data_IF_172940408174
#
_entry.id   IF_172940408174
#
_cell.length_a   1.000
_cell.length_b   1.000
_cell.length_c   1.000
_cell.angle_alpha   90.00
_cell.angle_beta   90.00
_cell.angle_gamma   90.00
#
_symmetry.space_group_name_H-M   'P 1'
#
loop_
_entity.id
_entity.type
_entity.pdbx_description
1 polymer ?
#
# COMPACT_ATOMS: atom_id res chain seq x y z
N UNK A 1 -38.49 9.24 82.03
CA UNK A 1 -37.91 8.05 81.61
C UNK A 1 -38.70 7.82 79.98
N UNK A 2 -40.02 7.70 79.93
CA UNK A 2 -40.91 7.48 78.28
C UNK A 2 -40.57 9.02 77.74
N UNK A 3 -40.54 10.14 78.07
CA UNK A 3 -40.18 11.53 77.56
C UNK A 3 -39.05 11.12 76.57
N UNK A 4 -37.83 10.87 77.68
CA UNK A 4 -36.68 10.94 77.17
C UNK A 4 -35.97 10.21 76.09
N UNK A 5 -36.76 8.58 76.22
CA UNK A 5 -36.71 7.95 75.40
C UNK A 5 -37.23 8.28 73.63
N UNK A 6 -38.18 9.21 74.00
CA UNK A 6 -38.88 9.77 72.92
C UNK A 6 -37.89 10.55 71.86
N UNK A 7 -37.60 11.56 73.01
CA UNK A 7 -36.57 12.40 72.50
C UNK A 7 -34.98 11.26 71.96
N UNK A 8 -34.56 10.33 72.28
CA UNK A 8 -33.54 9.90 71.66
C UNK A 8 -33.81 9.11 70.18
N UNK A 9 -35.54 8.42 70.12
CA UNK A 9 -35.53 8.10 68.96
C UNK A 9 -35.83 9.51 67.72
N UNK A 10 -36.82 10.44 68.26
CA UNK A 10 -36.50 11.42 67.22
C UNK A 10 -35.44 12.10 66.71
N UNK A 11 -34.17 12.10 67.73
CA UNK A 11 -32.89 12.14 67.19
C UNK A 11 -32.28 11.37 66.57
N UNK A 12 -32.48 9.71 66.70
CA UNK A 12 -32.09 8.80 65.62
C UNK A 12 -32.99 9.15 64.04
N UNK A 13 -34.24 9.26 64.33
CA UNK A 13 -34.91 9.61 63.15
C UNK A 13 -34.73 10.11 61.96
N UNK A 14 -34.21 11.71 62.92
CA UNK A 14 -33.71 12.88 62.18
C UNK A 14 -32.60 12.38 61.56
N UNK A 15 -31.47 11.90 62.15
CA UNK A 15 -30.48 11.45 61.55
C UNK A 15 -30.49 10.46 60.72
N UNK A 16 -31.43 8.93 60.60
CA UNK A 16 -32.07 7.88 59.67
C UNK A 16 -32.32 9.59 58.01
N UNK A 17 -33.27 10.40 58.68
CA UNK A 17 -33.99 11.45 57.57
C UNK A 17 -32.69 11.82 56.53
N UNK A 18 -32.21 12.45 57.39
CA UNK A 18 -30.40 13.16 56.59
C UNK A 18 -29.90 11.82 56.18
N UNK A 19 -29.32 10.82 56.21
CA UNK A 19 -29.03 9.61 55.67
C UNK A 19 -29.55 9.41 54.62
N UNK A 20 -30.68 9.37 54.49
CA UNK A 20 -31.55 8.47 53.46
C UNK A 20 -31.67 9.83 52.00
N UNK A 21 -32.15 11.50 52.80
CA UNK A 21 -31.77 11.80 51.82
C UNK A 21 -30.22 12.10 50.75
N UNK A 22 -29.17 11.26 51.48
CA UNK A 22 -27.90 11.28 51.04
C UNK A 22 -28.54 10.39 49.67
N UNK A 23 -28.59 9.22 50.81
CA UNK A 23 -28.91 7.76 49.44
C UNK A 23 -29.63 8.79 48.51
N UNK A 24 -31.17 9.44 48.80
CA UNK A 24 -31.76 9.58 47.38
C UNK A 24 -30.81 10.60 46.37
N UNK A 25 -30.13 11.42 46.69
CA UNK A 25 -29.46 12.80 45.99
C UNK A 25 -28.34 11.42 45.49
N UNK A 26 -27.52 10.77 45.91
CA UNK A 26 -26.70 9.84 45.35
C UNK A 26 -27.10 8.96 44.31
N UNK A 27 -28.35 8.79 44.75
CA UNK A 27 -29.14 7.79 43.66
C UNK A 27 -29.56 8.29 42.06
N UNK A 28 -30.03 10.00 42.57
CA UNK A 28 -29.88 10.92 40.96
C UNK A 28 -28.92 10.90 40.87
N UNK A 29 -27.98 11.15 40.95
CA UNK A 29 -26.63 11.39 40.44
C UNK A 29 -25.81 9.88 39.55
N UNK A 30 -25.99 9.17 40.47
CA UNK A 30 -26.09 7.67 39.28
C UNK A 30 -27.06 7.35 38.29
N UNK A 31 -27.96 7.92 38.18
CA UNK A 31 -28.92 7.96 36.83
C UNK A 31 -28.59 9.62 36.28
N UNK A 32 -28.33 9.76 36.40
CA UNK A 32 -27.68 11.43 35.35
C UNK A 32 -26.12 10.33 34.69
N UNK A 33 -25.15 9.90 35.85
CA UNK A 33 -23.97 9.44 35.15
C UNK A 33 -24.16 8.52 34.00
N UNK A 34 -25.46 7.35 34.33
CA UNK A 34 -25.85 5.94 33.61
C UNK A 34 -26.19 6.47 32.12
N UNK A 35 -27.30 7.74 32.46
CA UNK A 35 -27.64 8.47 31.17
C UNK A 35 -27.02 8.84 29.80
N UNK A 36 -25.55 9.95 30.93
CA UNK A 36 -24.25 10.12 30.12
C UNK A 36 -23.52 9.66 29.42
N UNK A 37 -23.49 7.77 30.58
CA UNK A 37 -22.46 6.85 29.65
C UNK A 37 -22.84 6.08 29.00
N UNK A 38 -24.24 6.03 28.80
CA UNK A 38 -25.08 5.09 27.70
C UNK A 38 -24.86 6.26 26.17
N UNK A 39 -25.02 7.91 26.10
CA UNK A 39 -24.77 8.21 25.52
C UNK A 39 -23.62 8.31 24.92
N UNK A 40 -22.44 8.10 25.57
CA UNK A 40 -20.75 7.93 25.02
C UNK A 40 -20.86 6.60 24.51
N UNK A 41 -21.18 5.65 24.96
CA UNK A 41 -21.34 3.92 24.34
C UNK A 41 -22.22 4.10 23.04
N UNK A 42 -22.90 4.86 23.05
CA UNK A 42 -23.79 5.35 21.28
C UNK A 42 -22.45 5.75 20.66
N UNK A 43 -22.19 6.41 21.27
CA UNK A 43 -21.17 7.36 19.95
C UNK A 43 -19.84 6.17 19.41
N UNK A 44 -19.47 5.75 20.47
CA UNK A 44 -18.79 4.28 20.56
C UNK A 44 -18.71 3.41 19.76
N UNK A 45 -20.40 3.11 19.88
CA UNK A 45 -21.22 1.99 18.42
C UNK A 45 -21.19 2.46 17.00
N UNK A 46 -21.37 3.78 17.12
CA UNK A 46 -21.22 4.23 15.93
C UNK A 46 -19.51 4.53 14.97
N UNK A 47 -18.52 4.82 16.15
CA UNK A 47 -17.29 4.79 16.18
C UNK A 47 -16.81 3.62 15.26
N UNK A 48 -17.47 1.99 16.07
CA UNK A 48 -16.96 1.11 16.11
C UNK A 48 -17.39 0.66 14.55
N UNK A 49 -18.51 1.06 13.92
CA UNK A 49 -19.47 0.72 12.26
C UNK A 49 -18.51 0.94 11.97
N UNK A 50 -17.90 2.46 11.70
CA UNK A 50 -17.66 3.24 10.72
C UNK A 50 -15.88 2.80 10.67
N UNK A 51 -14.74 2.76 11.34
CA UNK A 51 -13.45 1.99 11.44
C UNK A 51 -13.82 0.95 10.75
N UNK A 52 -15.23 -0.11 11.23
CA UNK A 52 -15.12 -1.67 10.49
C UNK A 52 -15.81 -1.48 8.53
N UNK A 53 -16.19 -0.07 8.64
CA UNK A 53 -16.31 -0.14 7.46
C UNK A 53 -15.16 0.19 6.35
N UNK A 54 -14.54 1.39 7.23
CA UNK A 54 -13.29 1.85 6.80
C UNK A 54 -11.62 0.21 6.86
N UNK A 55 -11.70 -0.56 7.50
CA UNK A 55 -11.31 -1.46 7.83
C UNK A 55 -11.53 -2.59 6.14
N UNK A 56 -12.72 -2.53 5.93
CA UNK A 56 -13.25 -3.77 5.26
C UNK A 56 -12.77 -2.77 3.57
N UNK A 57 -13.22 -1.39 3.50
CA UNK A 57 -12.39 -0.77 2.36
C UNK A 57 -11.04 -1.08 1.98
N UNK A 58 -10.00 -0.41 2.82
CA UNK A 58 -8.53 -0.83 2.77
C UNK A 58 -8.73 -2.51 2.68
N UNK A 59 -8.96 -3.45 3.23
CA UNK A 59 -9.07 -4.83 2.91
C UNK A 59 -9.39 -4.72 1.38
N UNK A 60 -10.18 -4.63 0.59
CA UNK A 60 -10.41 -4.73 -0.61
C UNK A 60 -9.50 -3.93 -1.58
N UNK A 61 -9.23 -2.40 -1.12
CA UNK A 61 -8.08 -1.82 -1.52
C UNK A 61 -7.15 -2.40 -1.65
N UNK A 62 -6.21 -3.02 -0.69
CA UNK A 62 -5.36 -4.30 -0.47
C UNK A 62 -5.44 -5.18 -1.56
N UNK A 63 -6.45 -5.85 -1.38
CA UNK A 63 -6.59 -6.73 -2.73
C UNK A 63 -6.24 -6.77 -4.01
N UNK A 64 -7.05 -5.30 -4.65
CA UNK A 64 -6.96 -4.43 -5.85
C UNK A 64 -5.70 -4.16 -6.07
N UNK A 65 -4.96 -3.70 -5.21
CA UNK A 65 -3.04 -3.27 -5.08
C UNK A 65 -2.52 -4.61 -5.37
N UNK A 66 -2.74 -5.71 -4.76
CA UNK A 66 -1.59 -6.95 -4.63
C UNK A 66 -2.13 -7.61 -5.98
N UNK A 67 -3.23 -7.68 -6.98
CA UNK A 67 -3.79 -8.28 -7.93
C UNK A 67 -2.57 -7.16 -9.19
N UNK A 68 -3.16 -5.70 -8.84
CA UNK A 68 -2.04 -4.73 -9.96
C UNK A 68 -0.49 -5.02 -10.00
N UNK A 69 -0.25 -5.46 -8.56
CA UNK A 69 1.62 -5.26 -8.60
C UNK A 69 2.08 -7.06 -9.11
N UNK A 70 0.54 -7.66 -8.81
CA UNK A 70 1.35 -9.15 -9.34
C UNK A 70 1.10 -8.95 -10.87
N UNK A 71 0.14 -8.56 -11.73
CA UNK A 71 -0.03 -7.78 -13.26
C UNK A 71 1.36 -7.10 -13.10
N UNK A 72 1.82 -6.17 -12.99
CA UNK A 72 2.92 -5.22 -13.25
C UNK A 72 3.70 -6.46 -13.12
N UNK A 73 4.39 -7.20 -12.22
CA UNK A 73 4.88 -8.03 -12.16
C UNK A 73 5.27 -9.30 -13.25
N UNK A 74 4.11 -9.33 -13.60
CA UNK A 74 4.34 -10.63 -14.99
C UNK A 74 4.59 -9.68 -16.47
N UNK A 75 3.91 -8.57 -16.29
CA UNK A 75 4.24 -7.86 -17.62
C UNK A 75 5.68 -7.47 -17.69
N UNK A 76 6.77 -6.96 -16.36
CA UNK A 76 8.08 -7.05 -16.39
C UNK A 76 8.68 -7.95 -16.66
N UNK A 77 8.52 -9.37 -16.48
CA UNK A 77 8.36 -10.29 -16.72
C UNK A 77 8.65 -10.57 -18.48
N UNK A 78 7.62 -10.64 -18.72
CA UNK A 78 7.30 -10.37 -20.42
C UNK A 78 8.29 -9.35 -20.93
N UNK A 79 8.62 -8.03 -20.41
CA UNK A 79 9.40 -7.42 -21.27
C UNK A 79 11.02 -7.96 -20.88
N UNK A 80 11.25 -8.70 -20.15
CA UNK A 80 12.50 -9.33 -20.21
C UNK A 80 12.99 -10.01 -20.90
N UNK A 81 12.01 -11.57 -21.21
CA UNK A 81 11.62 -12.23 -22.37
C UNK A 81 12.37 -11.90 -23.70
N UNK A 82 11.58 -10.69 -23.64
CA UNK A 82 11.67 -9.92 -24.78
C UNK A 82 12.78 -8.73 -25.06
N UNK A 83 13.60 -8.62 -23.91
CA UNK A 83 14.74 -8.04 -24.11
C UNK A 83 15.70 -8.95 -24.29
N UNK A 84 15.28 -9.90 -24.06
CA UNK A 84 16.49 -11.22 -24.13
C UNK A 84 16.78 -11.64 -25.26
N UNK A 85 15.52 -11.70 -26.24
CA UNK A 85 14.90 -12.05 -27.77
C UNK A 85 15.62 -10.91 -28.53
N UNK A 86 15.49 -9.58 -27.96
CA UNK A 86 16.28 -8.58 -29.01
C UNK A 86 17.67 -8.07 -29.12
N UNK A 87 18.72 -8.97 -27.95
CA UNK A 87 19.79 -9.29 -27.53
C UNK A 87 20.44 -10.30 -28.66
N UNK A 88 19.52 -11.49 -28.85
CA UNK A 88 19.94 -12.81 -29.27
C UNK A 88 19.88 -12.10 -30.93
N UNK A 89 18.56 -11.20 -31.48
CA UNK A 89 18.09 -10.51 -32.64
C UNK A 89 19.48 -10.00 -33.17
N UNK A 90 19.79 -8.76 -32.63
CA UNK A 90 21.32 -7.72 -32.81
C UNK A 90 22.32 -8.59 -32.83
N UNK A 91 22.62 -9.66 -31.96
CA UNK A 91 23.84 -10.53 -31.93
C UNK A 91 23.76 -11.46 -33.47
N UNK A 92 22.85 -11.94 -33.61
CA UNK A 92 22.68 -12.44 -34.45
C UNK A 92 22.57 -11.72 -36.19
N UNK A 93 22.33 -10.16 -36.45
CA UNK A 93 22.30 -9.55 -37.07
C UNK A 93 23.98 -8.82 -37.53
N UNK A 94 24.76 -8.95 -36.07
CA UNK A 94 26.26 -8.60 -35.98
C UNK A 94 27.09 -9.77 -36.42
N UNK A 95 26.35 -10.40 -36.63
CA UNK A 95 27.41 -12.13 -37.32
C UNK A 95 26.79 -11.76 -38.93
N UNK A 96 25.72 -11.34 -39.33
CA UNK A 96 25.58 -11.18 -40.63
C UNK A 96 26.35 -10.35 -41.14
N UNK A 97 26.35 -9.26 -40.70
CA UNK A 97 26.74 -8.01 -41.11
C UNK A 97 28.59 -8.11 -41.31
N UNK A 98 28.69 -9.02 -39.52
CA UNK A 98 30.41 -9.18 -39.83
C UNK A 98 30.85 -10.42 -40.81
N UNK A 99 29.65 -10.75 -41.45
CA UNK A 99 30.38 -12.24 -42.79
C UNK A 99 30.13 -11.12 -44.02
N UNK A 100 29.59 -10.71 -43.77
CA UNK A 100 29.34 -9.47 -45.50
C UNK A 100 30.62 -8.32 -45.23
N UNK A 101 31.17 -8.43 -44.04
CA UNK A 101 32.60 -7.76 -44.30
C UNK A 101 33.11 -8.34 -44.61
N UNK A 102 33.81 -9.59 -43.91
CA UNK A 102 34.29 -10.69 -44.62
C UNK A 102 34.66 -10.72 -46.17
N UNK A 103 32.98 -11.12 -46.98
CA UNK A 103 32.64 -11.07 -48.33
C UNK A 103 32.94 -9.81 -48.92
N UNK A 104 33.05 -8.92 -48.69
CA UNK A 104 33.04 -7.83 -49.32
C UNK A 104 34.96 -7.79 -49.36
N UNK A 105 35.84 -8.34 -48.32
CA UNK A 105 37.32 -8.61 -48.37
C UNK A 105 37.60 -9.57 -49.13
N UNK A 106 37.37 -10.28 -49.58
CA UNK A 106 36.91 -11.45 -50.61
C UNK A 106 36.70 -10.88 -51.85
N UNK A 107 36.19 -10.19 -52.11
CA UNK A 107 35.23 -9.52 -53.45
C UNK A 107 36.90 -8.57 -53.69
N UNK A 108 37.05 -7.75 -52.60
CA UNK A 108 38.02 -6.71 -53.09
C UNK A 108 39.24 -7.49 -53.75
N UNK A 109 39.75 -8.44 -53.23
CA UNK A 109 41.51 -9.35 -53.42
C UNK A 109 40.73 -9.74 -55.01
N UNK A 110 39.52 -9.82 -55.52
CA UNK A 110 39.16 -10.45 -56.77
C UNK A 110 39.42 -9.37 -57.42
N UNK A 111 39.14 -8.10 -57.14
CA UNK A 111 38.76 -7.12 -58.02
C UNK A 111 40.18 -6.44 -58.07
N UNK A 112 41.20 -6.25 -56.84
CA UNK A 112 42.50 -6.19 -56.99
C UNK A 112 43.91 -7.11 -58.39
N UNK A 113 43.09 -8.59 -58.37
CA UNK A 113 43.49 -9.25 -59.19
C UNK A 113 43.08 -8.81 -60.50
N UNK A 114 41.96 -8.94 -60.66
CA UNK A 114 40.95 -8.33 -61.92
C UNK A 114 42.06 -6.86 -62.60
N UNK A 115 42.54 -5.80 -61.53
CA UNK A 115 43.25 -4.91 -62.27
C UNK A 115 44.80 -5.19 -62.52
N UNK A 116 45.30 -6.01 -61.84
CA UNK A 116 46.84 -6.64 -62.04
C UNK A 116 46.20 -6.97 -63.48
N UNK A 117 45.33 -8.08 -63.92
CA UNK A 117 45.61 -8.60 -65.08
C UNK A 117 45.09 -8.11 -65.98
N UNK A 118 44.10 -6.40 -66.06
CA UNK A 118 44.19 -5.28 -67.10
C UNK A 118 44.78 -4.79 -67.15
N UNK A 119 46.05 -4.67 -66.28
CA UNK A 119 47.71 -3.76 -65.92
C UNK A 119 48.36 -4.68 -67.00
N UNK A 120 48.56 -6.36 -66.77
CA UNK A 120 49.29 -6.76 -67.58
C UNK A 120 48.86 -6.87 -69.23
N UNK A 121 47.41 -7.06 -69.55
CA UNK A 121 46.63 -7.16 -70.88
C UNK A 121 46.42 -5.99 -71.80
N UNK A 122 47.01 -4.29 -70.69
CA UNK A 122 47.31 -3.27 -71.33
C UNK A 122 48.89 -3.21 -71.96
N UNK A 123 49.64 -3.86 -71.54
CA UNK A 123 50.90 -3.59 -71.31
C UNK A 123 51.49 -4.65 -72.56
N UNK A 124 50.85 -5.94 -72.56
CA UNK A 124 51.19 -7.10 -73.33
C UNK A 124 50.14 -6.33 -74.99
N UNK A 125 48.85 -5.79 -74.79
CA UNK A 125 48.45 -5.02 -75.73
C UNK A 125 49.50 -4.02 -76.43
N UNK A 126 50.56 -2.69 -75.86
CA UNK A 126 51.39 -2.26 -76.04
C UNK A 126 52.52 -2.50 -76.72
N UNK A 127 53.44 -3.50 -76.28
CA UNK A 127 53.87 -4.49 -76.90
C UNK A 127 53.81 -5.63 -77.88
N UNK A 128 52.28 -5.86 -78.05
CA UNK A 128 51.54 -6.01 -79.39
C UNK A 128 51.93 -4.78 -80.76
N UNK A 129 51.29 -3.62 -80.45
CA UNK A 129 51.18 -2.43 -80.32
C UNK A 129 51.97 -2.31 -81.10
N UNK A 130 53.55 -2.06 -80.33
CA UNK A 130 54.80 -1.51 -81.01
C UNK A 130 55.77 -2.79 -82.05
N UNK A 131 55.31 -3.87 -81.72
CA UNK A 131 55.82 -5.17 -82.98
C UNK A 131 54.57 -4.69 -84.16
N UNK A 132 53.88 -4.81 -84.02
CA UNK A 132 52.78 -4.76 -85.31
C UNK A 132 53.16 -3.26 -86.23
N UNK A 133 53.78 -1.96 -85.21
CA UNK A 133 54.46 -0.74 -86.21
C UNK A 133 55.49 -1.11 -86.75
N UNK A 134 56.56 -2.05 -86.61
CA UNK A 134 57.59 -2.43 -86.40
C UNK A 134 57.48 -3.61 -88.10
N UNK A 135 56.42 -4.19 -87.89
CA UNK A 135 56.55 -4.61 -88.94
C UNK A 135 55.44 -4.23 -90.08
N UNK A 136 55.38 -2.97 -90.61
CA UNK A 136 54.97 -1.97 -91.19
C UNK A 136 53.78 -2.06 -92.16
N UNK A 137 53.49 -2.38 -93.27
CA UNK A 137 52.82 -2.54 -93.91
C UNK A 137 51.93 -3.90 -93.41
N UNK A 138 52.72 -5.06 -93.44
CA UNK A 138 51.98 -6.37 -92.94
C UNK A 138 51.32 -6.37 -91.35
N UNK A 139 51.64 -5.09 -90.36
CA UNK A 139 51.59 -5.48 -89.31
C UNK A 139 49.95 -4.87 -88.88
N UNK A 140 49.61 -3.86 -90.43
CA UNK A 140 48.84 -2.90 -89.83
C UNK A 140 46.94 -3.55 -89.29
N UNK A 141 47.17 -4.52 -89.52
CA UNK A 141 45.83 -5.25 -89.16
C UNK A 141 45.36 -5.45 -87.68
N UNK A 142 47.11 -6.22 -87.36
CA UNK A 142 47.75 -6.49 -85.91
C UNK A 142 47.25 -5.19 -85.09
N UNK A 143 48.21 -4.37 -85.15
CA UNK A 143 48.05 -2.78 -84.81
C UNK A 143 46.59 -2.64 -84.22
N UNK A 144 45.57 -2.54 -85.41
CA UNK A 144 44.03 -2.25 -84.83
C UNK A 144 43.64 -2.82 -83.61
N UNK A 145 43.89 -4.57 -83.96
CA UNK A 145 43.87 -5.86 -82.87
C UNK A 145 44.00 -5.03 -81.59
N UNK A 146 45.50 -4.75 -81.72
CA UNK A 146 46.34 -4.96 -80.46
C UNK A 146 45.67 -3.19 -79.94
N UNK A 147 46.12 -2.19 -80.80
CA UNK A 147 44.69 -1.04 -79.86
C UNK A 147 43.55 -0.97 -79.43
N UNK A 148 42.79 -2.31 -79.64
CA UNK A 148 41.39 -2.28 -79.52
C UNK A 148 41.74 -2.92 -77.76
N UNK A 149 42.39 -3.79 -77.76
CA UNK A 149 42.63 -5.09 -76.70
C UNK A 149 43.25 -3.65 -75.32
N UNK A 150 44.12 -2.91 -75.92
CA UNK A 150 45.21 -1.77 -74.93
C UNK A 150 43.55 -1.01 -74.60
N UNK A 151 42.62 -0.43 -75.59
CA UNK A 151 41.46 0.20 -74.83
C UNK A 151 40.98 -0.67 -74.14
N UNK A 152 40.21 -1.86 -74.05
CA UNK A 152 39.61 -2.99 -73.85
C UNK A 152 39.89 -2.73 -72.44
N UNK A 153 41.45 -3.29 -72.19
CA UNK A 153 42.19 -3.44 -71.19
C UNK A 153 42.60 -2.09 -69.84
N UNK A 154 42.23 -0.72 -70.80
CA UNK A 154 42.63 0.62 -70.10
C UNK A 154 40.97 0.53 -68.96
N UNK A 155 39.83 0.34 -69.95
CA UNK A 155 38.41 0.41 -69.33
C UNK A 155 38.13 -0.75 -67.92
N UNK A 156 38.52 -2.00 -68.52
CA UNK A 156 38.87 -2.61 -67.64
C UNK A 156 39.24 -2.21 -66.50
N UNK A 157 40.34 -1.80 -66.14
CA UNK A 157 41.21 -1.06 -65.16
C UNK A 157 40.47 0.03 -64.62
N UNK A 158 39.40 0.92 -65.27
CA UNK A 158 38.98 2.06 -64.97
C UNK A 158 37.87 1.60 -64.13
N UNK A 159 37.24 0.28 -64.37
CA UNK A 159 36.02 -0.20 -64.17
C UNK A 159 36.44 -1.09 -62.68
N UNK A 160 37.15 -1.54 -62.64
CA UNK A 160 37.95 -2.49 -61.39
C UNK A 160 38.38 -1.36 -59.86
N UNK A 161 38.90 -0.21 -60.68
CA UNK A 161 38.89 1.00 -59.78
C UNK A 161 38.00 1.79 -59.29
N UNK A 162 36.60 1.70 -59.65
CA UNK A 162 35.32 2.16 -59.31
C UNK A 162 34.80 0.76 -58.24
N UNK A 163 35.02 -0.18 -58.69
CA UNK A 163 34.46 -1.33 -57.60
C UNK A 163 35.27 -1.31 -56.82
N UNK A 164 36.57 -0.99 -56.80
CA UNK A 164 37.92 -0.79 -55.47
C UNK A 164 37.16 0.22 -54.38
N UNK A 165 36.20 1.16 -55.44
CA UNK A 165 36.41 2.31 -54.18
C UNK A 165 34.85 1.61 -53.60
N UNK A 166 34.36 1.63 -54.34
CA UNK A 166 32.67 0.93 -53.77
C UNK A 166 32.67 -0.53 -52.51
N UNK A 167 33.80 -1.35 -52.51
CA UNK A 167 34.06 -2.24 -51.89
C UNK A 167 34.72 -1.75 -50.64
N UNK A 168 35.60 -0.87 -50.43
CA UNK A 168 35.98 0.12 -49.40
C UNK A 168 34.80 0.73 -48.61
N UNK A 169 33.45 1.50 -49.46
CA UNK A 169 32.53 2.08 -48.51
C UNK A 169 32.22 1.12 -47.66
N UNK A 170 31.95 0.15 -48.53
CA UNK A 170 30.82 -1.09 -48.26
C UNK A 170 31.12 -1.55 -47.04
N UNK A 171 33.06 -2.32 -47.11
CA UNK A 171 33.65 -2.37 -45.69
C UNK A 171 33.48 -1.36 -44.94
N UNK A 172 34.16 0.14 -44.68
CA UNK A 172 33.67 0.99 -43.84
C UNK A 172 32.10 1.17 -43.50
N UNK A 173 31.36 0.85 -43.71
CA UNK A 173 30.11 0.97 -43.81
C UNK A 173 29.34 -0.07 -42.94
N UNK A 174 29.94 -1.46 -43.17
CA UNK A 174 29.90 -3.11 -42.16
C UNK A 174 30.67 -2.79 -40.91
N UNK A 175 31.80 -2.01 -40.96
CA UNK A 175 32.41 -1.91 -39.96
C UNK A 175 31.58 -1.05 -38.70
N UNK A 176 31.23 0.07 -39.47
CA UNK A 176 30.46 1.02 -38.22
C UNK A 176 28.71 0.33 -38.10
N UNK A 177 28.65 -0.51 -38.79
CA UNK A 177 27.38 -1.04 -38.58
C UNK A 177 27.56 -2.51 -37.49
N UNK A 178 28.62 -3.07 -37.67
CA UNK A 178 29.18 -4.02 -36.65
C UNK A 178 29.58 -3.26 -34.96
N UNK A 179 30.28 -2.25 -34.81
CA UNK A 179 30.01 -0.84 -33.94
C UNK A 179 28.99 -0.97 -33.11
N UNK A 180 27.57 -0.23 -33.95
CA UNK A 180 26.50 0.33 -33.43
C UNK A 180 25.72 -0.93 -33.21
N UNK A 181 26.02 -2.31 -33.74
CA UNK A 181 25.43 -3.26 -33.46
C UNK A 181 25.76 -3.99 -31.98
N UNK A 182 27.13 -4.44 -31.52
CA UNK A 182 27.55 -4.01 -30.21
C UNK A 182 27.68 -3.31 -29.02
N UNK A 183 27.17 -1.79 -29.57
CA UNK A 183 26.90 -0.73 -28.44
C UNK A 183 25.47 -0.63 -28.58
N UNK A 184 24.66 -1.46 -29.12
CA UNK A 184 22.61 -1.75 -28.89
C UNK A 184 22.81 -3.35 -28.29
N UNK A 185 23.80 -4.03 -28.72
CA UNK A 185 23.52 -5.19 -27.64
C UNK A 185 23.91 -5.08 -26.56
N UNK A 186 24.42 -3.89 -25.76
CA UNK A 186 25.12 -3.28 -24.54
C UNK A 186 23.93 -2.63 -23.96
N UNK A 187 23.64 -1.53 -24.77
CA UNK A 187 22.07 -0.97 -24.47
C UNK A 187 20.83 -1.68 -23.83
N UNK A 188 20.69 -3.34 -24.90
CA UNK A 188 19.27 -3.87 -24.23
C UNK A 188 19.87 -4.74 -23.37
N UNK A 189 21.35 -5.07 -22.73
CA UNK A 189 21.44 -5.09 -21.53
C UNK A 189 21.43 -5.03 -20.39
N UNK A 190 21.77 -3.36 -20.29
CA UNK A 190 21.20 -2.31 -19.58
C UNK A 190 20.10 -2.22 -18.75
N UNK A 191 19.22 -2.22 -20.46
CA UNK A 191 17.63 -2.24 -20.61
C UNK A 191 17.46 -3.35 -19.67
N UNK A 192 17.48 -4.34 -19.47
CA UNK A 192 16.92 -5.99 -19.40
C UNK A 192 17.22 -5.76 -17.68
N UNK A 193 18.27 -5.08 -17.08
CA UNK A 193 18.78 -5.00 -16.05
C UNK A 193 17.80 -4.36 -15.01
N UNK A 194 17.76 -2.91 -15.92
CA UNK A 194 16.45 -1.72 -15.44
C UNK A 194 15.07 -2.32 -15.40
N UNK A 195 14.60 -3.09 -16.08
CA UNK A 195 13.61 -4.08 -16.26
C UNK A 195 13.41 -4.70 -15.19
N UNK A 196 14.42 -5.34 -14.64
CA UNK A 196 14.89 -6.60 -13.98
C UNK A 196 14.57 -5.76 -11.88
N UNK A 197 14.96 -4.79 -12.13
CA UNK A 197 15.31 -4.20 -10.71
C UNK A 197 13.59 -3.50 -11.06
N UNK A 198 12.79 -3.00 -11.69
CA UNK A 198 11.48 -2.68 -11.94
C UNK A 198 10.63 -3.73 -10.99
N UNK A 199 11.10 -5.22 -11.26
CA UNK A 199 10.17 -6.09 -11.24
C UNK A 199 10.26 -6.65 -9.83
N UNK A 200 11.67 -6.63 -9.66
CA UNK A 200 12.15 -6.59 -8.27
C UNK A 200 10.78 -5.93 -6.74
N UNK A 201 11.06 -4.73 -7.47
CA UNK A 201 9.83 -3.53 -6.78
C UNK A 201 8.63 -3.91 -6.60
N UNK A 202 7.94 -4.26 -8.03
CA UNK A 202 6.58 -4.96 -8.13
C UNK A 202 6.34 -5.96 -7.33
N UNK A 203 7.26 -7.22 -6.50
CA UNK A 203 7.51 -8.00 -5.80
C UNK A 203 7.46 -7.12 -3.99
N UNK A 204 8.36 -6.87 -4.15
CA UNK A 204 8.34 -5.76 -2.68
C UNK A 204 7.39 -5.15 -2.41
N UNK A 205 6.43 -4.25 -3.24
CA UNK A 205 4.87 -3.54 -3.13
C UNK A 205 4.07 -4.78 -2.85
N UNK A 206 3.75 -6.51 -3.64
CA UNK A 206 2.84 -7.20 -3.31
C UNK A 206 3.06 -7.58 -1.75
N UNK A 207 4.46 -7.58 -1.46
CA UNK A 207 4.96 -8.17 0.37
C UNK A 207 4.32 -7.34 1.11
N UNK A 208 4.42 -5.36 0.39
CA UNK A 208 4.12 -4.55 1.95
C UNK A 208 2.36 -5.19 2.02
N UNK A 209 1.98 -5.08 0.46
CA UNK A 209 0.37 -4.89 0.70
C UNK A 209 0.00 -6.31 1.22
N UNK A 210 0.53 -7.27 1.37
CA UNK A 210 -0.37 -8.32 2.15
C UNK A 210 0.57 -8.19 3.47
N UNK A 211 1.28 -7.72 4.19
CA UNK A 211 1.48 -7.35 5.50
C UNK A 211 0.57 -6.35 6.06
N UNK A 212 -0.16 -5.26 5.00
CA UNK A 212 -1.16 -4.47 5.52
C UNK A 212 -2.46 -5.37 5.57
N UNK A 213 -2.68 -5.91 4.68
CA UNK A 213 -3.98 -6.70 4.76
C UNK A 213 -3.81 -7.97 6.02
N UNK A 214 -2.31 -8.47 6.83
CA UNK A 214 -2.68 -8.93 7.73
C UNK A 214 -3.06 -7.78 8.89
N UNK A 215 -2.51 -7.20 8.82
CA UNK A 215 -2.50 -6.14 9.75
C UNK A 215 -4.31 -5.31 10.10
N UNK A 216 -4.76 -5.34 8.52
CA UNK A 216 -6.51 -5.74 8.56
C UNK A 216 -7.26 -6.48 9.17
N UNK A 217 -6.83 -7.36 9.19
CA UNK A 217 -7.13 -8.39 10.13
C UNK A 217 -7.44 -8.60 11.73
N UNK A 218 -6.03 -8.10 12.29
CA UNK A 218 -5.89 -7.64 13.83
C UNK A 218 -6.73 -6.74 14.17
N UNK A 219 -7.10 -5.40 13.01
CA UNK A 219 -7.73 -4.64 13.38
C UNK A 219 -9.25 -4.70 13.22
N UNK A 220 -9.50 -5.79 12.22
CA UNK A 220 -10.80 -6.67 12.37
C UNK A 220 -11.74 -7.65 13.53
N UNK A 221 -10.42 -7.82 14.25
CA UNK A 221 -10.79 -8.64 15.54
C UNK A 221 -10.69 -7.59 16.48
N UNK A 222 -9.80 -6.21 16.50
CA UNK A 222 -9.64 -5.22 17.37
C UNK A 222 -11.04 -4.57 17.65
N UNK A 223 -11.98 -4.47 16.50
CA UNK A 223 -13.36 -3.99 16.04
C UNK A 223 -14.12 -5.00 17.09
N UNK A 224 -14.49 -6.28 16.39
CA UNK A 224 -15.01 -7.49 17.15
C UNK A 224 -15.02 -7.48 18.51
N UNK A 225 -14.14 -7.46 19.42
CA UNK A 225 -13.27 -7.01 20.60
C UNK A 225 -13.82 -5.83 21.44
N UNK A 226 -14.16 -4.74 20.57
CA UNK A 226 -14.59 -3.30 21.43
C UNK A 226 -16.20 -3.47 21.27
N UNK A 227 -16.79 -4.11 20.00
CA UNK A 227 -17.94 -4.02 19.98
C UNK A 227 -18.09 -5.04 21.23
N UNK A 228 -17.89 -5.96 21.16
CA UNK A 228 -18.54 -7.01 22.79
C UNK A 228 -18.53 -6.15 23.84
N UNK A 229 -17.28 -5.54 23.94
CA UNK A 229 -17.37 -4.37 25.12
C UNK A 229 -18.26 -3.12 25.05
N UNK A 230 -18.41 -2.25 24.24
CA UNK A 230 -19.48 -1.76 24.23
C UNK A 230 -21.20 -2.64 24.61
N UNK A 231 -20.61 -3.73 24.57
CA UNK A 231 -22.42 -4.11 24.44
C UNK A 231 -22.60 -4.58 26.03
N UNK A 232 -21.47 -5.00 26.55
CA UNK A 232 -20.81 -4.96 27.83
C UNK A 232 -21.58 -4.20 29.24
N UNK A 233 -20.60 -2.95 28.52
CA UNK A 233 -21.10 -1.62 28.92
C UNK A 233 -22.57 -1.33 29.27
N UNK A 234 -23.08 -1.33 27.59
CA UNK A 234 -24.50 -1.11 27.89
C UNK A 234 -25.18 -1.74 29.07
N UNK A 235 -25.15 -3.29 28.99
CA UNK A 235 -25.60 -3.99 30.02
C UNK A 235 -25.43 -3.56 31.26
N UNK A 236 -23.96 -3.14 32.00
CA UNK A 236 -23.85 -2.01 33.26
C UNK A 236 -24.07 -1.08 33.30
N UNK A 237 -24.97 -0.45 32.23
CA UNK A 237 -25.51 0.87 32.56
C UNK A 237 -26.90 0.95 33.31
N UNK A 238 -27.33 -0.15 32.01
CA UNK A 238 -29.06 -0.83 32.57
C UNK A 238 -29.01 -1.08 33.72
N UNK A 239 -28.10 -1.60 34.24
CA UNK A 239 -28.44 -2.57 35.59
C UNK A 239 -27.99 -1.00 36.67
N UNK A 240 -26.96 -0.33 36.26
CA UNK A 240 -26.90 0.35 37.09
C UNK A 240 -28.45 1.53 37.22
N UNK A 241 -28.60 2.12 36.07
CA UNK A 241 -29.87 2.56 36.02
C UNK A 241 -31.16 2.21 36.34
N UNK A 242 -31.50 0.81 36.43
CA UNK A 242 -32.38 -0.01 37.61
C UNK A 242 -32.28 -0.11 39.00
N UNK A 243 -31.12 -0.37 39.41
CA UNK A 243 -30.83 -0.36 40.66
C UNK A 243 -30.74 0.88 41.22
N UNK A 244 -30.10 2.59 41.00
CA UNK A 244 -30.48 3.53 41.29
C UNK A 244 -32.53 4.04 41.35
N UNK A 245 -32.63 3.58 40.35
CA UNK A 245 -34.13 4.14 40.01
C UNK A 245 -35.08 3.36 41.74
N UNK A 246 -34.59 1.92 42.15
CA UNK A 246 -34.75 1.13 42.64
C UNK A 246 -34.25 1.99 44.41
N UNK A 247 -33.14 2.76 44.54
CA UNK A 247 -32.93 3.11 45.65
C UNK A 247 -33.20 4.66 45.89
N UNK A 248 -33.70 5.40 44.81
CA UNK A 248 -34.42 6.09 45.09
C UNK A 248 -35.96 6.10 45.65
N UNK A 249 -36.48 4.87 45.23
CA UNK A 249 -37.97 5.08 45.19
C UNK A 249 -37.70 4.43 47.09
N UNK A 250 -36.68 3.30 47.55
CA UNK A 250 -36.79 3.15 48.91
C UNK A 250 -36.53 4.27 49.92
N UNK A 251 -35.19 4.97 49.16
CA UNK A 251 -35.19 6.06 49.89
C UNK A 251 -36.06 7.17 50.47
N UNK A 252 -37.14 7.47 49.19
CA UNK A 252 -38.16 7.81 49.55
C UNK A 252 -39.43 7.38 50.48
N UNK A 253 -39.42 6.17 50.19
CA UNK A 253 -40.05 5.29 51.13
C UNK A 253 -39.68 5.02 52.91
N UNK A 254 -38.36 5.20 52.86
CA UNK A 254 -38.05 5.27 53.96
C UNK A 254 -38.00 6.79 54.20
N UNK A 255 -37.88 7.68 54.02
CA UNK A 255 -38.47 9.04 54.51
C UNK A 255 -39.50 8.97 55.25
N UNK A 256 -40.66 8.60 54.18
CA UNK A 256 -42.25 8.75 54.32
C UNK A 256 -42.60 8.07 56.28
N UNK A 257 -41.86 6.67 56.13
CA UNK A 257 -41.71 6.24 57.33
C UNK A 257 -41.32 6.90 58.48
N UNK A 258 -39.90 7.49 58.38
CA UNK A 258 -39.34 8.12 58.93
C UNK A 258 -40.37 9.46 59.68
N UNK A 259 -40.95 9.80 58.63
CA UNK A 259 -41.73 11.50 59.42
C UNK A 259 -43.12 10.72 59.95
N UNK A 260 -43.80 9.89 59.40
CA UNK A 260 -44.65 8.72 60.38
C UNK A 260 -43.85 8.98 61.45
N UNK A 261 -42.83 7.91 62.13
CA UNK A 261 -42.07 7.69 63.28
C UNK A 261 -41.91 8.72 64.10
N UNK A 262 -41.24 9.97 63.66
CA UNK A 262 -41.30 11.43 64.16
C UNK A 262 -42.36 11.87 64.73
N UNK A 263 -43.65 12.09 63.70
CA UNK A 263 -44.91 12.59 64.50
C UNK A 263 -45.21 11.84 65.65
N UNK A 264 -45.43 9.91 65.53
CA UNK A 264 -45.56 9.42 66.66
C UNK A 264 -44.71 9.42 67.63
N UNK A 265 -42.99 9.82 67.60
CA UNK A 265 -42.64 10.08 68.89
C UNK A 265 -42.89 11.10 69.51
N UNK A 266 -43.52 12.37 69.05
CA UNK A 266 -43.94 13.71 69.42
C UNK A 266 -45.83 13.37 70.16
N UNK A 267 -45.99 12.31 69.82
CA UNK A 267 -47.27 12.02 70.28
C UNK A 267 -46.75 11.68 71.59
N UNK A 268 -46.34 10.48 71.76
CA UNK A 268 -45.73 9.82 72.86
C UNK A 268 -45.37 10.55 73.81
N UNK A 269 -44.41 11.30 73.21
CA UNK A 269 -43.72 12.94 74.23
C UNK A 269 -44.60 13.55 75.11
N UNK A 270 -45.53 13.74 74.26
CA UNK A 270 -46.65 14.79 74.46
C UNK A 270 -47.43 13.51 75.76
N UNK A 271 -47.89 12.45 75.25
CA UNK A 271 -48.43 12.04 76.21
C UNK A 271 -47.80 11.64 77.56
N UNK A 272 -46.62 11.29 77.34
CA UNK A 272 -45.73 11.35 78.48
C UNK A 272 -45.49 12.02 79.46
N UNK A 273 -45.50 13.07 78.94
CA UNK A 273 -45.92 14.49 79.63
C UNK A 273 -47.09 14.59 80.23
N UNK A 274 -48.13 14.19 80.11
CA UNK A 274 -49.25 14.38 80.41
C UNK A 274 -49.50 13.52 81.40
N UNK A 275 -49.20 12.16 81.15
CA UNK A 275 -49.43 11.55 82.33
C UNK A 275 -48.25 11.73 83.38
N UNK A 276 -47.12 12.06 83.55
CA UNK A 276 -46.24 12.62 84.59
C UNK A 276 -47.15 13.73 85.34
N UNK A 277 -47.89 14.67 84.65
CA UNK A 277 -48.26 15.76 85.35
C UNK A 277 -49.54 14.97 86.45
N UNK A 278 -50.53 14.01 85.44
CA UNK A 278 -51.68 13.86 86.35
C UNK A 278 -51.03 12.78 87.51
N UNK A 279 -49.90 12.27 87.14
CA UNK A 279 -49.07 11.18 88.59
C UNK A 279 -49.06 12.47 89.58
N UNK A 280 -47.98 13.56 89.01
CA UNK A 280 -48.17 14.37 90.07
C UNK A 280 -49.09 15.07 90.97
N UNK A 281 -50.02 15.11 90.13
CA UNK A 281 -51.22 15.83 90.46
C UNK A 281 -51.88 14.46 91.44
N UNK A 282 -52.27 13.53 91.02
CA UNK A 282 -52.73 12.50 91.83
C UNK A 282 -51.89 12.40 93.03
N UNK A 283 -50.67 12.76 93.31
CA UNK A 283 -49.87 12.16 94.20
C UNK A 283 -50.11 13.77 95.16
N UNK A 284 -50.35 14.98 94.69
CA UNK A 284 -50.19 15.99 95.52
C UNK A 284 -51.82 15.81 96.28
N UNK A 285 -52.84 15.11 95.64
CA UNK A 285 -54.34 14.91 95.75
C UNK A 285 -53.80 13.76 97.41
N UNK A 286 -53.57 12.70 96.96
CA UNK A 286 -53.22 11.40 97.96
C UNK A 286 -52.27 12.09 99.33
N UNK A 287 -51.47 13.28 99.10
CA UNK A 287 -50.81 13.69 99.99
C UNK A 287 -51.61 14.89 100.71
N UNK A 288 -52.77 15.06 100.51
CA UNK A 288 -53.41 15.72 101.63
C UNK A 288 -54.23 14.83 102.36
N UNK A 289 -54.72 13.85 101.91
CA UNK A 289 -55.08 12.46 102.76
C UNK A 289 -54.49 12.01 103.58
N UNK A 290 -53.07 12.20 103.60
CA UNK A 290 -51.58 11.63 104.44
C UNK A 290 -51.32 12.70 105.43
N UNK A 291 -52.23 13.35 106.12
CA UNK A 291 -52.34 14.44 107.20
C UNK A 291 -53.43 14.24 107.76
#
# INVERSE_FOLDING_TARGET
ELTANSEQLAQASEQIASSIAGVATGAREQLTAATDSSAVVDQMSAGIQQVAANANHVSEKSTQATERATEGSKAVEKAVSQMLQVEETVNTSAKVVSRLGERSKEVGQIVDTISGIAGQTNLLALNAAIEAARAGEQGRGFAVVAEEVRKLAEQSQEASKKISTLIHEIQGETDKAVVAMNDGTREVKTGAEAVTVAGMAFREIAELISKVSEQVGDISAAIQQMASGSQQIVGSVTKINALSTTSATEAQSVSAATEEQLTSMEEIAGSSVALAKLAQELQAAVAVFRM
#
